data_IF_585697768872
#
_entry.id   IF_585697768872
#
_cell.length_a   1.000
_cell.length_b   1.000
_cell.length_c   1.000
_cell.angle_alpha   90.00
_cell.angle_beta   90.00
_cell.angle_gamma   90.00
#
_symmetry.space_group_name_H-M   'P 1'
#
loop_
_entity.id
_entity.type
_entity.pdbx_description
1 polymer ?
#
# COMPACT_ATOMS: atom_id res chain seq x y z
N UNK A 1 -17.46 -32.26 37.19
CA UNK A 1 -19.37 -31.53 36.87
C UNK A 1 -19.53 -31.84 34.54
N UNK A 2 -20.85 -32.44 34.89
CA UNK A 2 -21.01 -32.91 33.72
C UNK A 2 -21.39 -31.94 33.17
N UNK A 3 -20.30 -31.61 31.98
CA UNK A 3 -20.88 -30.79 30.71
C UNK A 3 -21.79 -31.29 29.56
N UNK A 4 -23.46 -30.43 30.00
CA UNK A 4 -24.78 -30.84 29.07
C UNK A 4 -24.26 -30.15 27.77
N UNK A 5 -24.03 -30.77 26.48
CA UNK A 5 -24.10 -29.59 25.35
C UNK A 5 -25.51 -30.02 24.36
N UNK A 6 -25.74 -28.90 23.97
CA UNK A 6 -27.46 -29.00 23.38
C UNK A 6 -26.92 -29.27 21.42
N UNK A 7 -27.95 -30.39 21.07
CA UNK A 7 -27.77 -30.58 19.78
C UNK A 7 -27.80 -29.79 18.89
N UNK A 8 -26.79 -29.59 17.99
CA UNK A 8 -27.22 -28.71 16.77
C UNK A 8 -27.57 -28.26 15.67
N UNK A 9 -27.95 -30.00 15.28
CA UNK A 9 -29.58 -30.14 14.66
C UNK A 9 -30.47 -29.14 14.89
N UNK A 10 -30.82 -28.20 14.26
CA UNK A 10 -31.97 -27.19 13.93
C UNK A 10 -33.59 -27.30 14.67
N UNK A 11 -33.60 -28.86 14.17
CA UNK A 11 -34.98 -28.88 14.56
C UNK A 11 -35.17 -30.18 15.74
N UNK A 12 -33.60 -30.44 16.43
CA UNK A 12 -33.72 -31.65 17.32
C UNK A 12 -33.35 -31.02 18.58
N UNK A 13 -32.56 -30.03 19.05
CA UNK A 13 -32.45 -29.07 19.92
C UNK A 13 -32.29 -29.72 21.49
N UNK A 14 -31.90 -31.06 21.34
CA UNK A 14 -32.42 -31.53 22.70
C UNK A 14 -30.89 -31.28 23.60
N UNK A 15 -31.08 -30.96 24.89
CA UNK A 15 -29.72 -30.78 26.09
C UNK A 15 -29.71 -31.98 26.55
N UNK A 16 -28.40 -33.16 27.15
CA UNK A 16 -27.59 -34.06 27.10
C UNK A 16 -26.43 -34.31 26.88
N UNK A 17 -26.48 -35.59 28.04
CA UNK A 17 -24.89 -35.83 27.26
C UNK A 17 -24.81 -36.67 26.06
N UNK A 18 -24.20 -36.01 24.71
CA UNK A 18 -24.31 -35.47 23.79
C UNK A 18 -22.73 -36.57 23.31
N UNK A 19 -23.38 -37.86 22.49
CA UNK A 19 -22.34 -39.05 22.45
C UNK A 19 -21.32 -38.40 21.00
N UNK A 20 -22.38 -37.70 19.78
CA UNK A 20 -21.41 -37.84 18.59
C UNK A 20 -20.90 -36.40 18.27
N UNK A 21 -19.62 -36.35 18.21
CA UNK A 21 -19.23 -34.80 17.85
C UNK A 21 -18.59 -34.92 16.20
N UNK A 22 -18.43 -33.79 15.97
CA UNK A 22 -18.17 -33.61 14.47
C UNK A 22 -16.62 -33.70 14.63
N UNK A 23 -15.98 -34.87 13.31
CA UNK A 23 -15.14 -35.13 13.49
C UNK A 23 -13.88 -34.61 12.95
N UNK A 24 -14.54 -33.87 12.44
CA UNK A 24 -13.76 -32.43 11.84
C UNK A 24 -13.17 -31.60 12.79
N UNK A 25 -14.68 -30.52 13.29
CA UNK A 25 -13.78 -28.75 14.27
C UNK A 25 -14.09 -29.63 15.85
N UNK A 26 -14.76 -30.54 16.23
CA UNK A 26 -14.75 -31.18 17.28
C UNK A 26 -15.59 -30.63 18.27
N UNK A 27 -16.17 -29.38 17.64
CA UNK A 27 -16.52 -28.25 18.59
C UNK A 27 -18.29 -28.36 18.30
N UNK A 28 -18.63 -28.82 17.54
CA UNK A 28 -19.88 -29.29 16.87
C UNK A 28 -20.78 -30.56 18.04
N UNK A 29 -21.94 -30.69 18.48
CA UNK A 29 -22.45 -31.82 19.30
C UNK A 29 -23.61 -32.04 18.65
N UNK A 30 -23.89 -33.50 18.28
CA UNK A 30 -25.25 -34.00 18.25
C UNK A 30 -26.21 -35.19 18.94
N UNK A 31 -26.54 -35.75 19.05
CA UNK A 31 -27.69 -36.69 19.89
C UNK A 31 -28.07 -37.82 18.93
N UNK A 32 -27.56 -37.82 17.62
CA UNK A 32 -27.46 -38.79 16.73
C UNK A 32 -26.72 -38.98 15.31
N UNK A 33 -26.47 -39.58 14.71
CA UNK A 33 -26.05 -39.27 13.49
C UNK A 33 -26.67 -38.63 12.18
N UNK A 34 -27.83 -39.02 12.45
CA UNK A 34 -28.55 -38.42 11.63
C UNK A 34 -29.05 -36.48 11.74
N UNK A 35 -28.98 -36.41 13.05
CA UNK A 35 -29.12 -34.84 13.17
C UNK A 35 -27.55 -34.50 12.65
N UNK A 36 -26.25 -34.96 13.02
CA UNK A 36 -25.19 -35.11 12.23
C UNK A 36 -25.51 -34.36 10.88
N UNK A 37 -25.35 -35.71 10.10
CA UNK A 37 -25.65 -35.87 8.52
C UNK A 37 -26.66 -34.54 8.09
N UNK A 38 -28.06 -34.09 8.77
CA UNK A 38 -28.52 -33.38 8.47
C UNK A 38 -28.16 -31.89 8.29
N UNK A 39 -27.78 -31.78 9.63
CA UNK A 39 -26.92 -30.31 9.83
C UNK A 39 -25.79 -30.03 8.89
N UNK A 40 -24.81 -31.12 8.79
CA UNK A 40 -23.73 -31.28 8.08
C UNK A 40 -23.78 -30.27 6.37
N UNK A 41 -25.27 -31.11 5.96
CA UNK A 41 -25.60 -30.55 4.46
C UNK A 41 -26.29 -29.27 4.29
N UNK A 42 -26.81 -29.34 5.63
CA UNK A 42 -27.74 -27.74 5.73
C UNK A 42 -26.91 -26.39 5.78
N UNK A 43 -26.06 -26.76 6.64
CA UNK A 43 -25.92 -25.82 7.15
C UNK A 43 -24.13 -25.96 7.80
N UNK A 44 -23.68 -26.59 8.38
CA UNK A 44 -22.14 -26.83 9.25
C UNK A 44 -21.20 -26.96 7.95
N UNK A 45 -21.00 -27.45 6.87
CA UNK A 45 -20.52 -27.28 6.22
C UNK A 45 -19.53 -26.54 5.26
N UNK A 46 -20.30 -25.42 5.69
CA UNK A 46 -20.25 -23.86 5.15
C UNK A 46 -19.58 -22.98 6.24
N UNK A 47 -19.53 -23.89 7.32
CA UNK A 47 -19.13 -22.88 8.81
C UNK A 47 -18.33 -24.26 9.77
N UNK A 48 -17.39 -24.95 9.53
CA UNK A 48 -16.68 -25.86 10.03
C UNK A 48 -15.22 -25.69 9.83
N UNK A 49 -14.95 -25.23 11.12
CA UNK A 49 -13.58 -24.74 11.10
C UNK A 49 -12.24 -26.07 10.21
N UNK A 50 -12.91 -27.19 10.54
CA UNK A 50 -11.48 -28.00 10.55
C UNK A 50 -11.01 -28.49 11.37
N UNK A 51 -10.12 -29.62 11.20
CA UNK A 51 -9.15 -29.59 12.11
C UNK A 51 -8.17 -28.91 13.27
N UNK A 52 -8.08 -28.01 12.19
CA UNK A 52 -7.00 -26.75 13.37
C UNK A 52 -8.17 -26.06 14.01
N UNK A 53 -9.28 -26.05 13.98
CA UNK A 53 -10.08 -25.31 14.74
C UNK A 53 -9.86 -25.49 16.00
N UNK A 54 -9.06 -24.37 16.96
CA UNK A 54 -9.08 -24.31 18.51
C UNK A 54 -9.72 -24.84 19.09
N UNK A 55 -9.83 -25.97 19.55
CA UNK A 55 -10.87 -25.95 20.95
C UNK A 55 -11.64 -24.74 21.46
N UNK A 56 -12.73 -23.91 21.41
CA UNK A 56 -12.54 -23.08 22.33
C UNK A 56 -12.55 -23.15 23.82
N UNK A 57 -11.37 -22.15 24.39
CA UNK A 57 -11.48 -22.67 25.50
C UNK A 57 -12.47 -22.65 26.27
N UNK A 58 -12.29 -23.89 27.18
CA UNK A 58 -13.48 -24.54 28.13
C UNK A 58 -13.79 -23.28 29.38
N UNK A 59 -14.68 -22.89 29.31
CA UNK A 59 -15.37 -22.18 30.38
C UNK A 59 -15.04 -22.69 31.84
N UNK A 60 -13.94 -21.56 31.98
CA UNK A 60 -13.28 -21.49 33.41
C UNK A 60 -11.87 -21.66 34.27
N UNK A 61 -11.00 -21.17 33.07
CA UNK A 61 -9.78 -21.16 34.08
C UNK A 61 -9.31 -19.35 34.15
N UNK A 62 -10.07 -18.52 33.16
CA UNK A 62 -9.42 -17.29 33.24
C UNK A 62 -11.03 -16.14 32.37
N UNK A 63 -11.25 -15.80 33.67
CA UNK A 63 -12.42 -14.78 33.36
C UNK A 63 -12.36 -13.31 32.84
N UNK A 64 -11.86 -13.14 31.94
CA UNK A 64 -11.10 -11.95 30.87
C UNK A 64 -11.94 -10.88 30.87
N UNK A 65 -13.23 -11.29 30.92
CA UNK A 65 -14.27 -10.05 31.11
C UNK A 65 -14.30 -9.90 32.82
N UNK A 66 -14.44 -10.11 33.36
CA UNK A 66 -14.14 -10.26 35.04
C UNK A 66 -12.82 -9.30 35.17
N UNK A 67 -11.78 -8.86 34.65
CA UNK A 67 -10.94 -8.17 34.81
C UNK A 67 -11.65 -6.79 34.63
N UNK A 68 -10.48 -5.88 35.82
CA UNK A 68 -11.03 -4.51 35.15
C UNK A 68 -10.82 -3.73 33.95
N UNK A 69 -11.41 -3.07 33.82
CA UNK A 69 -11.51 -2.55 32.40
C UNK A 69 -9.99 -2.01 32.09
N UNK A 70 -9.62 -1.47 32.96
CA UNK A 70 -7.87 -0.83 32.58
C UNK A 70 -7.18 -1.63 32.46
N UNK A 71 -7.02 -2.67 33.09
CA UNK A 71 -6.39 -3.96 33.24
C UNK A 71 -6.82 -4.71 31.54
N UNK A 72 -8.02 -5.14 31.07
CA UNK A 72 -8.06 -5.20 30.07
C UNK A 72 -7.48 -4.73 28.76
N UNK A 73 -7.81 -3.06 29.07
CA UNK A 73 -7.14 -2.33 27.59
C UNK A 73 -5.32 -2.56 27.53
N UNK A 74 -5.16 -2.04 28.67
CA UNK A 74 -2.99 -2.83 29.10
C UNK A 74 -2.86 -3.69 27.83
N UNK A 75 -3.90 -4.76 28.10
CA UNK A 75 -3.59 -6.29 27.46
C UNK A 75 -3.65 -5.77 26.13
N UNK A 76 -4.90 -4.89 25.34
CA UNK A 76 -5.46 -4.84 24.50
C UNK A 76 -4.43 -4.12 23.96
N UNK A 77 -3.75 -3.04 24.32
CA UNK A 77 -2.46 -2.54 24.11
C UNK A 77 -1.44 -3.38 23.42
N UNK A 78 -0.65 -4.26 24.52
CA UNK A 78 -0.02 -4.95 24.59
C UNK A 78 0.17 -6.22 23.24
N UNK A 79 -0.76 -6.94 22.92
CA UNK A 79 -1.14 -8.09 22.37
C UNK A 79 -1.30 -7.13 21.18
N UNK A 80 -1.52 -6.19 20.62
CA UNK A 80 -2.37 -5.54 18.89
C UNK A 80 -1.95 -3.69 19.32
N UNK A 81 -1.52 -3.20 19.84
CA UNK A 81 -1.41 -1.78 19.48
C UNK A 81 0.51 -1.92 18.70
N UNK A 82 0.55 -1.83 17.54
CA UNK A 82 1.61 -1.60 16.81
C UNK A 82 2.29 -0.40 16.95
N UNK A 83 3.75 -0.85 17.66
CA UNK A 83 4.56 0.26 17.95
C UNK A 83 6.11 -0.30 16.99
N UNK A 84 6.74 0.99 16.77
CA UNK A 84 8.19 0.53 16.51
C UNK A 84 9.04 0.14 17.50
N UNK A 85 10.20 -0.40 16.91
CA UNK A 85 11.35 -0.93 18.29
C UNK A 85 11.93 0.60 19.04
N UNK A 86 12.28 0.22 19.95
CA UNK A 86 13.21 1.97 20.40
C UNK A 86 14.03 2.21 19.39
N UNK A 87 14.69 1.26 19.04
CA UNK A 87 16.02 1.38 17.96
C UNK A 87 15.30 1.98 16.61
N UNK A 88 13.98 1.20 16.01
CA UNK A 88 13.49 2.19 14.89
C UNK A 88 12.81 3.67 15.20
N UNK A 89 12.40 3.71 15.87
CA UNK A 89 11.84 5.12 16.68
C UNK A 89 12.95 5.92 16.42
N UNK A 90 14.19 5.82 16.94
CA UNK A 90 15.19 7.17 17.05
C UNK A 90 15.99 7.36 15.82
N UNK A 91 15.76 6.44 14.71
CA UNK A 91 15.98 5.96 13.71
C UNK A 91 14.69 7.16 13.04
N UNK A 92 13.90 6.60 13.01
CA UNK A 92 12.39 7.73 12.90
C UNK A 92 12.77 8.80 12.87
N UNK A 93 12.86 9.11 14.05
CA UNK A 93 12.90 10.34 14.95
C UNK A 93 13.92 11.62 14.16
N UNK A 94 15.35 10.99 13.87
CA UNK A 94 16.29 11.32 13.55
C UNK A 94 15.86 12.03 11.83
N UNK A 95 15.23 10.86 10.85
CA UNK A 95 15.18 11.44 9.62
C UNK A 95 14.00 12.24 9.51
N UNK A 96 12.93 12.32 10.75
CA UNK A 96 11.95 13.21 10.37
C UNK A 96 12.48 14.63 10.86
N UNK A 97 13.17 14.98 11.50
CA UNK A 97 13.88 16.16 11.63
C UNK A 97 14.70 16.44 10.56
N UNK A 98 15.26 15.64 9.93
CA UNK A 98 16.13 16.21 8.63
C UNK A 98 15.62 16.99 7.45
N UNK A 99 14.14 16.37 7.34
CA UNK A 99 13.20 16.80 6.83
C UNK A 99 12.87 18.33 7.02
N UNK A 100 12.75 18.23 8.39
CA UNK A 100 12.48 19.88 8.97
C UNK A 100 13.26 20.80 8.38
N UNK A 101 14.89 20.48 7.94
CA UNK A 101 15.98 21.35 8.50
C UNK A 101 16.41 21.59 6.97
N UNK A 102 15.43 21.25 6.07
CA UNK A 102 14.84 22.04 4.60
C UNK A 102 15.80 21.51 3.04
N UNK A 103 16.30 20.23 3.21
CA UNK A 103 17.25 20.20 1.71
C UNK A 103 15.67 19.49 1.30
N UNK A 104 15.89 19.82 0.34
CA UNK A 104 14.26 19.65 -0.73
C UNK A 104 14.51 18.41 -1.75
N UNK A 105 15.74 18.25 -2.27
CA UNK A 105 16.10 16.68 -2.48
C UNK A 105 16.24 15.74 -1.68
N UNK A 106 16.61 16.02 -0.55
CA UNK A 106 16.48 14.90 0.58
C UNK A 106 15.05 14.89 1.01
N UNK A 107 13.99 15.60 1.13
CA UNK A 107 12.91 15.71 1.54
C UNK A 107 11.99 14.08 0.84
N UNK A 108 12.42 13.87 -0.27
CA UNK A 108 11.27 12.90 -1.54
C UNK A 108 12.07 11.48 -0.69
N UNK A 109 13.57 11.16 -0.90
CA UNK A 109 13.69 10.04 -0.72
C UNK A 109 13.81 10.05 1.15
N UNK A 110 13.72 10.76 1.65
CA UNK A 110 13.21 10.82 3.33
C UNK A 110 12.38 10.37 3.49
N UNK A 111 11.22 11.32 2.84
CA UNK A 111 9.56 10.79 2.82
C UNK A 111 9.42 8.93 2.87
N UNK A 112 10.05 8.53 1.26
CA UNK A 112 9.97 6.99 0.77
C UNK A 112 10.51 6.52 2.09
N UNK A 113 11.31 6.71 2.84
CA UNK A 113 12.40 6.04 3.94
C UNK A 113 11.44 5.93 5.36
N UNK A 114 10.85 7.30 5.46
CA UNK A 114 9.86 6.92 6.57
C UNK A 114 8.13 6.07 6.57
N UNK A 115 7.84 6.17 5.53
CA UNK A 115 7.13 5.40 4.68
C UNK A 115 7.36 4.16 4.96
N UNK A 116 8.42 3.36 4.59
CA UNK A 116 9.17 2.32 5.45
C UNK A 116 8.90 1.76 6.58
N UNK A 117 9.20 2.76 7.74
CA UNK A 117 8.87 2.72 9.19
C UNK A 117 7.05 2.66 9.29
N UNK A 118 6.74 3.28 8.82
CA UNK A 118 4.93 3.93 8.79
C UNK A 118 4.24 2.58 8.86
N UNK A 119 4.64 1.71 7.61
CA UNK A 119 4.33 0.34 6.95
C UNK A 119 4.93 -0.95 8.49
N UNK A 120 5.89 -0.46 8.78
CA UNK A 120 5.97 -1.56 9.86
C UNK A 120 5.32 -1.56 11.07
N UNK A 121 4.43 -0.52 11.54
CA UNK A 121 3.50 -0.36 12.19
C UNK A 121 2.19 -0.28 12.24
N UNK A 122 1.80 -0.60 10.47
CA UNK A 122 0.15 -0.84 10.45
C UNK A 122 -0.12 -1.90 10.77
N UNK A 123 -1.56 -2.40 10.66
CA UNK A 123 -2.75 -3.31 10.88
C UNK A 123 -3.20 -3.72 9.72
N UNK A 124 -3.26 -5.01 9.38
CA UNK A 124 -3.70 -5.22 7.91
C UNK A 124 -5.18 -6.50 8.75
N UNK A 125 -6.39 -6.05 7.63
CA UNK A 125 -7.45 -7.11 8.61
C UNK A 125 -7.07 -8.68 8.33
N UNK A 126 -6.79 -9.03 6.61
CA UNK A 126 -7.09 -10.52 6.27
C UNK A 126 -5.56 -11.91 6.45
N UNK A 127 -4.72 -11.01 6.20
CA UNK A 127 -3.60 -11.55 5.85
C UNK A 127 -2.08 -11.00 6.00
N UNK A 128 -1.27 -12.40 6.14
CA UNK A 128 0.52 -11.52 5.84
C UNK A 128 0.26 -11.31 4.46
N UNK A 129 0.49 -9.71 4.46
CA UNK A 129 0.33 -9.50 2.82
C UNK A 129 2.33 -9.68 2.24
N UNK A 130 2.62 -10.76 1.99
CA UNK A 130 3.99 -10.70 1.76
C UNK A 130 4.61 -10.32 0.42
N UNK A 131 3.68 -9.40 -0.36
CA UNK A 131 4.20 -8.67 -1.56
C UNK A 131 3.03 -8.04 -2.15
N UNK A 132 3.45 -6.66 -2.31
CA UNK A 132 3.01 -5.49 -3.72
C UNK A 132 3.90 -5.31 -4.66
N UNK A 133 3.04 -5.60 -5.68
CA UNK A 133 3.98 -5.50 -6.84
C UNK A 133 5.25 -6.10 -6.97
N UNK A 134 5.51 -7.31 -6.46
CA UNK A 134 6.48 -8.33 -6.22
C UNK A 134 7.29 -7.68 -5.53
N UNK A 135 7.47 -6.63 -4.66
CA UNK A 135 7.72 -6.05 -3.59
C UNK A 135 7.94 -6.66 -2.37
N UNK A 136 7.96 -7.32 -1.33
CA UNK A 136 7.64 -7.65 -0.39
C UNK A 136 7.47 -6.69 0.56
N UNK A 137 6.35 -6.54 1.33
CA UNK A 137 5.42 -5.93 2.73
C UNK A 137 6.41 -6.60 3.81
N UNK A 138 7.29 -6.13 3.90
CA UNK A 138 7.64 -6.08 5.49
C UNK A 138 7.08 -5.28 6.26
N UNK A 139 6.69 -6.20 7.46
CA UNK A 139 6.68 -5.56 8.89
C UNK A 139 5.08 -5.14 9.57
N UNK A 140 4.39 -5.20 8.75
CA UNK A 140 3.07 -4.54 9.41
C UNK A 140 2.29 -6.04 10.37
N UNK A 141 1.42 -5.58 11.37
CA UNK A 141 0.87 -6.97 12.12
C UNK A 141 -0.43 -6.90 11.52
N UNK A 142 -0.32 -8.48 11.46
CA UNK A 142 -1.83 -9.00 10.84
C UNK A 142 -2.82 -9.25 12.09
N UNK A 143 -3.93 -8.59 11.81
CA UNK A 143 -5.27 -8.58 12.58
C UNK A 143 -5.68 -9.80 12.81
N UNK A 144 -5.22 -10.79 11.98
CA UNK A 144 -5.53 -12.88 12.16
C UNK A 144 -5.07 -12.90 13.21
N UNK A 145 -3.19 -12.53 13.45
CA UNK A 145 -3.03 -13.09 14.61
C UNK A 145 -3.36 -12.96 15.72
N UNK A 146 -4.69 -11.61 16.18
CA UNK A 146 -5.66 -11.38 17.32
C UNK A 146 -6.46 -12.41 17.30
N UNK A 147 -6.90 -13.19 16.31
CA UNK A 147 -7.91 -14.35 16.04
C UNK A 147 -8.45 -15.16 16.96
N UNK A 148 -7.93 -15.30 17.50
CA UNK A 148 -7.89 -16.32 18.91
C UNK A 148 -8.60 -15.19 20.00
N UNK A 149 -8.30 -14.40 20.25
CA UNK A 149 -8.95 -13.25 21.44
C UNK A 149 -10.30 -12.71 20.51
N UNK A 150 -10.59 -12.65 19.42
CA UNK A 150 -11.43 -12.43 18.71
C UNK A 150 -12.55 -13.24 18.23
N UNK A 151 -12.45 -14.47 18.45
CA UNK A 151 -13.26 -15.39 18.21
C UNK A 151 -13.57 -15.81 19.68
N UNK A 152 -12.98 -16.11 20.73
CA UNK A 152 -13.05 -16.35 21.89
C UNK A 152 -14.63 -15.74 22.78
N UNK A 153 -14.90 -14.67 22.38
CA UNK A 153 -15.87 -13.85 22.76
C UNK A 153 -16.05 -12.48 21.85
N UNK A 154 -17.35 -12.22 21.67
CA UNK A 154 -18.14 -11.09 20.69
C UNK A 154 -18.05 -10.05 21.43
N UNK A 155 -18.48 -9.82 22.60
CA UNK A 155 -17.94 -8.30 23.77
C UNK A 155 -16.56 -8.01 23.71
N UNK A 156 -15.07 -9.49 23.79
CA UNK A 156 -14.00 -8.95 23.88
C UNK A 156 -13.63 -8.32 22.86
N UNK A 157 -14.56 -9.10 21.12
CA UNK A 157 -13.88 -8.52 19.81
C UNK A 157 -14.61 -7.20 19.75
N UNK A 158 -15.73 -6.86 20.14
CA UNK A 158 -16.37 -5.37 20.38
C UNK A 158 -15.34 -4.75 21.24
N UNK A 159 -15.19 -4.80 22.27
CA UNK A 159 -14.50 -4.02 23.04
C UNK A 159 -12.75 -3.62 22.51
N UNK A 160 -12.41 -4.80 22.03
CA UNK A 160 -10.73 -4.65 21.22
C UNK A 160 -11.26 -3.50 19.96
N UNK A 161 -12.10 -3.99 19.09
CA UNK A 161 -12.28 -3.12 17.90
C UNK A 161 -12.36 -1.38 18.39
N UNK A 162 -13.12 -1.44 19.47
CA UNK A 162 -12.97 -0.12 19.80
C UNK A 162 -11.47 0.33 20.77
N UNK A 163 -10.85 -0.24 21.23
CA UNK A 163 -9.52 0.16 21.95
C UNK A 163 -8.95 0.29 20.57
N UNK A 164 -8.69 -0.46 19.83
CA UNK A 164 -7.48 -0.68 18.65
C UNK A 164 -7.54 0.42 17.46
N UNK A 165 -9.30 0.76 16.98
CA UNK A 165 -9.22 1.30 15.91
C UNK A 165 -8.85 2.60 15.68
N UNK A 166 -8.52 3.81 16.74
CA UNK A 166 -8.21 5.01 17.35
C UNK A 166 -6.73 4.87 17.75
N UNK A 167 -5.86 3.75 17.69
CA UNK A 167 -4.61 3.86 17.96
C UNK A 167 -3.83 3.34 17.05
N UNK A 168 -4.14 2.26 16.22
CA UNK A 168 -3.60 2.20 14.92
C UNK A 168 -3.66 2.32 13.69
N UNK A 169 -3.03 2.71 13.03
CA UNK A 169 -2.90 2.80 11.38
C UNK A 169 -3.10 1.66 10.60
N UNK A 170 -4.46 1.69 9.93
CA UNK A 170 -5.23 0.37 8.80
C UNK A 170 -4.52 0.36 7.85
N UNK A 171 -3.87 -0.87 7.17
CA UNK A 171 -3.28 -0.83 5.66
C UNK A 171 -4.43 -1.44 4.96
N UNK A 172 -5.27 -0.51 4.22
CA UNK A 172 -6.16 -0.80 3.10
C UNK A 172 -5.35 -1.10 1.59
N UNK A 173 -5.22 -2.01 0.77
CA UNK A 173 -4.84 -2.55 -0.66
C UNK A 173 -6.18 -2.58 -1.29
N UNK A 174 -5.62 -1.81 -2.62
CA UNK A 174 -6.58 -1.42 -3.53
C UNK A 174 -5.79 -1.84 -4.51
N UNK A 175 -5.86 -2.75 -5.27
CA UNK A 175 -4.86 -3.39 -6.76
C UNK A 175 -6.06 -4.13 -7.68
N UNK A 176 -5.01 -4.08 -8.98
CA UNK A 176 -5.83 -4.63 -10.26
C UNK A 176 -6.11 -6.18 -10.20
N UNK A 177 -5.50 -7.18 -8.99
CA UNK A 177 -5.25 -8.55 -9.06
C UNK A 177 -5.68 -8.74 -7.52
N UNK A 178 -6.80 -7.99 -6.86
CA UNK A 178 -6.91 -8.21 -5.58
C UNK A 178 -7.55 -9.37 -5.08
N UNK A 179 -7.22 -10.05 -4.35
CA UNK A 179 -7.44 -11.68 -4.12
C UNK A 179 -9.31 -11.49 -3.36
N UNK A 180 -9.84 -10.33 -3.04
CA UNK A 180 -10.89 -10.17 -2.55
C UNK A 180 -11.64 -9.70 -4.01
N UNK A 181 -11.74 -9.58 -5.28
CA UNK A 181 -12.00 -8.82 -6.02
C UNK A 181 -12.40 -9.81 -7.00
N UNK A 182 -12.79 -11.58 -6.42
CA UNK A 182 -13.26 -12.31 -7.00
C UNK A 182 -14.88 -12.22 -7.10
N UNK A 183 -15.52 -11.63 -6.17
CA UNK A 183 -17.03 -10.92 -5.84
C UNK A 183 -16.85 -9.44 -5.25
N UNK A 184 -17.81 -8.57 -5.96
CA UNK A 184 -17.99 -7.03 -5.11
C UNK A 184 -18.39 -7.17 -3.53
N UNK A 185 -18.91 -8.56 -3.31
CA UNK A 185 -19.82 -8.80 -1.32
C UNK A 185 -18.07 -9.24 -0.85
N UNK A 186 -17.40 -9.95 -1.64
CA UNK A 186 -15.89 -10.17 -0.84
C UNK A 186 -15.20 -8.82 -0.79
N UNK A 187 -14.77 -8.19 -1.59
CA UNK A 187 -14.45 -6.56 -1.38
C UNK A 187 -15.34 -5.77 -0.27
N UNK A 188 -16.66 -5.49 -0.55
CA UNK A 188 -17.28 -5.39 0.53
C UNK A 188 -16.94 -5.48 2.30
N UNK A 189 -17.25 -7.01 1.94
CA UNK A 189 -16.77 -7.50 3.79
C UNK A 189 -14.91 -7.23 4.17
N UNK A 190 -14.28 -7.26 3.06
CA UNK A 190 -12.92 -6.80 3.24
C UNK A 190 -12.90 -5.40 3.97
N UNK A 191 -13.79 -4.20 3.67
CA UNK A 191 -14.07 -2.89 3.58
C UNK A 191 -14.97 -3.06 5.13
N UNK A 192 -15.63 -3.84 5.24
CA UNK A 192 -16.36 -3.47 6.58
C UNK A 192 -15.55 -3.93 7.67
N UNK A 193 -14.22 -4.16 7.46
CA UNK A 193 -13.27 -4.44 8.62
C UNK A 193 -12.58 -2.78 8.76
N UNK A 194 -12.55 -2.10 8.16
CA UNK A 194 -11.99 -0.80 7.98
C UNK A 194 -13.41 0.87 8.72
N UNK A 195 -14.69 0.55 8.48
CA UNK A 195 -15.61 1.40 8.94
C UNK A 195 -15.65 2.41 10.12
N UNK A 196 -14.86 1.93 11.39
CA UNK A 196 -14.25 2.34 12.53
C UNK A 196 -12.58 3.20 12.38
N UNK A 197 -11.97 2.82 11.75
CA UNK A 197 -11.00 3.41 11.94
C UNK A 197 -10.75 4.82 11.58
N UNK A 198 -9.89 5.22 12.19
CA UNK A 198 -9.84 7.07 12.22
C UNK A 198 -8.29 7.24 11.72
N UNK A 199 -7.51 6.55 11.64
CA UNK A 199 -5.87 6.30 10.78
C UNK A 199 -6.24 5.17 9.72
N UNK A 200 -6.19 5.84 8.79
CA UNK A 200 -6.39 4.91 7.39
C UNK A 200 -4.37 5.26 6.47
N UNK A 201 -4.53 4.00 5.68
CA UNK A 201 -3.36 3.96 4.83
C UNK A 201 -3.91 3.26 3.45
N UNK A 202 -3.96 4.01 2.69
CA UNK A 202 -4.55 3.40 1.10
C UNK A 202 -2.83 2.85 0.27
N UNK A 203 -2.49 1.59 0.15
CA UNK A 203 -1.94 1.53 -0.81
C UNK A 203 -2.39 0.80 -2.14
N UNK A 204 -2.23 1.72 -3.00
CA UNK A 204 -3.04 1.52 -4.24
C UNK A 204 -1.55 0.83 -5.39
N UNK A 205 -1.56 0.02 -5.59
CA UNK A 205 -1.14 -0.82 -6.46
C UNK A 205 -1.82 -1.06 -8.07
N UNK A 206 -1.02 -0.74 -9.01
CA UNK A 206 -1.27 -1.24 -10.64
C UNK A 206 -0.15 -1.83 -11.53
N UNK A 207 0.31 -3.33 -11.13
CA UNK A 207 1.98 -4.06 -11.30
C UNK A 207 1.40 -4.62 -12.13
N UNK A 208 0.35 -5.21 -12.89
CA UNK A 208 -0.11 -6.31 -13.53
C UNK A 208 -0.32 -5.45 -15.22
N UNK A 209 -0.92 -4.56 -15.53
CA UNK A 209 -0.58 -3.94 -16.77
C UNK A 209 0.00 -2.92 -17.07
N UNK A 210 0.57 -2.70 -18.14
CA UNK A 210 1.46 -1.66 -18.41
C UNK A 210 0.48 -0.50 -19.95
N UNK A 211 0.39 0.59 -19.51
CA UNK A 211 0.09 1.71 -20.83
C UNK A 211 0.05 0.74 -22.48
N UNK A 212 -1.02 0.30 -23.07
CA UNK A 212 -0.96 0.29 -24.23
C UNK A 212 -1.15 -1.24 -24.04
N UNK A 213 -1.28 -2.00 -23.14
CA UNK A 213 -1.84 -3.74 -23.21
C UNK A 213 -3.46 -3.30 -22.80
N UNK A 214 -3.71 -4.72 -23.24
CA UNK A 214 -5.64 -4.59 -23.37
C UNK A 214 -5.88 -5.19 -22.52
N UNK A 215 -5.26 -5.19 -21.20
CA UNK A 215 -6.04 -5.16 -19.80
C UNK A 215 -5.83 -3.86 -19.13
N UNK A 216 -4.94 -2.79 -19.71
CA UNK A 216 -4.49 -1.66 -18.80
C UNK A 216 -6.01 -0.77 -18.99
N UNK A 217 -6.85 -0.99 -19.43
CA UNK A 217 -8.30 0.31 -19.40
C UNK A 217 -9.34 -0.35 -18.35
N UNK A 218 -9.12 -2.02 -17.91
CA UNK A 218 -9.71 -2.79 -17.35
C UNK A 218 -9.32 -2.60 -15.94
N UNK A 219 -7.72 -2.94 -15.48
CA UNK A 219 -7.20 -2.32 -14.64
C UNK A 219 -7.65 -0.93 -14.00
N UNK A 220 -7.91 0.50 -14.85
CA UNK A 220 -8.08 1.16 -14.10
C UNK A 220 -9.92 1.75 -13.52
N UNK A 221 -10.05 0.86 -14.65
CA UNK A 221 -11.75 0.31 -13.83
C UNK A 221 -12.22 -0.02 -12.37
N UNK A 222 -10.97 -1.39 -12.43
CA UNK A 222 -10.48 -2.22 -10.89
C UNK A 222 -10.67 -1.34 -10.32
N UNK A 223 -9.25 -0.35 -9.94
CA UNK A 223 -9.12 0.51 -9.26
C UNK A 223 -9.92 1.81 -8.71
N UNK A 224 -10.66 2.20 -10.07
CA UNK A 224 -12.03 3.06 -9.86
C UNK A 224 -12.73 2.31 -8.87
N UNK A 225 -13.27 1.47 -9.30
CA UNK A 225 -14.39 0.38 -8.36
C UNK A 225 -14.13 0.23 -6.87
N UNK A 226 -12.73 -0.49 -6.93
CA UNK A 226 -12.57 -0.65 -5.47
C UNK A 226 -12.47 0.70 -4.45
N UNK A 227 -11.22 1.45 -5.07
CA UNK A 227 -11.19 2.96 -4.30
C UNK A 227 -13.15 3.60 -4.40
N UNK A 228 -13.56 3.84 -5.04
CA UNK A 228 -15.59 4.04 -4.80
C UNK A 228 -16.04 3.11 -3.63
N UNK A 229 -15.78 1.67 -3.91
CA UNK A 229 -16.28 0.92 -2.77
C UNK A 229 -16.10 0.93 -1.21
N UNK A 230 -14.85 1.63 -0.94
CA UNK A 230 -14.00 2.00 -0.02
C UNK A 230 -14.43 3.13 0.65
N UNK A 231 -14.44 4.45 -0.35
CA UNK A 231 -15.32 5.78 0.29
C UNK A 231 -16.49 5.54 0.11
N UNK A 232 -17.30 5.20 -0.51
CA UNK A 232 -18.97 5.56 0.02
C UNK A 232 -19.09 4.56 0.84
N UNK A 233 -18.27 3.30 1.20
CA UNK A 233 -18.74 2.54 2.34
C UNK A 233 -18.15 3.50 3.70
N UNK A 234 -17.28 4.05 3.80
CA UNK A 234 -16.50 5.09 4.88
C UNK A 234 -18.01 6.01 5.08
N UNK A 235 -18.40 6.58 3.98
CA UNK A 235 -19.15 7.63 4.14
C UNK A 235 -20.49 7.23 4.73
N UNK A 236 -21.27 6.14 4.16
CA UNK A 236 -22.15 5.48 4.56
C UNK A 236 -21.79 5.47 6.17
N UNK A 237 -20.90 5.09 6.62
CA UNK A 237 -20.57 4.69 8.46
C UNK A 237 -20.31 5.63 9.12
N UNK A 238 -20.64 7.09 8.58
CA UNK A 238 -20.17 8.37 8.72
C UNK A 238 -18.76 8.59 9.57
N UNK A 239 -17.72 7.91 8.46
CA UNK A 239 -16.61 7.91 9.12
C UNK A 239 -16.10 9.72 9.16
N UNK A 240 -14.91 9.58 10.32
CA UNK A 240 -14.21 10.78 10.28
C UNK A 240 -12.76 10.55 10.82
N UNK A 241 -11.71 10.81 9.90
CA UNK A 241 -10.42 10.26 10.28
C UNK A 241 -9.78 11.64 10.03
N UNK A 242 -8.80 10.79 11.34
CA UNK A 242 -7.80 11.53 12.17
C UNK A 242 -6.58 11.87 11.32
N UNK A 243 -6.68 10.32 10.62
CA UNK A 243 -5.32 10.53 9.12
C UNK A 243 -5.97 9.73 8.08
N UNK A 244 -5.23 10.23 6.94
CA UNK A 244 -5.45 9.70 5.52
C UNK A 244 -4.43 9.83 4.70
N UNK A 245 -3.67 8.42 4.69
CA UNK A 245 -2.60 8.42 3.70
C UNK A 245 -2.84 7.42 2.39
N UNK A 246 -2.30 8.05 1.27
CA UNK A 246 -2.61 7.52 0.32
C UNK A 246 -1.33 7.22 -0.68
N UNK A 247 -0.70 5.90 -0.96
CA UNK A 247 0.50 5.64 -1.64
C UNK A 247 -0.30 4.86 -2.65
N UNK A 248 0.35 5.89 -4.35
CA UNK A 248 0.12 4.96 -5.58
C UNK A 248 1.49 4.24 -6.00
N UNK A 249 1.28 3.15 -6.61
CA UNK A 249 2.57 2.63 -6.85
C UNK A 249 2.04 1.97 -8.17
N UNK A 250 2.44 2.57 -9.43
CA UNK A 250 2.34 2.04 -10.73
C UNK A 250 3.29 0.98 -11.04
N UNK A 251 2.89 1.01 -12.33
CA UNK A 251 4.04 -0.70 -13.20
C UNK A 251 5.41 -0.05 -13.14
N UNK A 252 5.54 1.30 -12.90
CA UNK A 252 6.52 1.62 -12.68
C UNK A 252 7.05 2.23 -11.07
N UNK A 253 7.54 1.34 -10.17
CA UNK A 253 7.43 1.47 -9.05
C UNK A 253 7.55 3.37 -8.42
N UNK A 254 7.21 3.86 -8.50
CA UNK A 254 7.53 5.00 -7.75
C UNK A 254 8.55 5.56 -8.42
N UNK A 255 8.97 5.62 -10.01
CA UNK A 255 10.17 5.69 -10.67
C UNK A 255 9.31 7.44 -11.51
N UNK A 256 8.04 7.70 -11.50
CA UNK A 256 7.54 8.38 -11.84
C UNK A 256 7.15 10.10 -11.04
N UNK A 257 7.48 9.16 -9.68
CA UNK A 257 7.46 10.74 -8.72
C UNK A 257 8.23 11.19 -8.46
N UNK A 258 9.63 10.82 -8.68
CA UNK A 258 11.26 11.67 -8.71
C UNK A 258 11.36 12.17 -9.72
N UNK A 259 10.09 11.59 -10.98
CA UNK A 259 10.50 12.69 -12.36
C UNK A 259 9.33 13.40 -12.84
N UNK A 260 8.11 13.75 -11.38
CA UNK A 260 7.17 14.02 -11.92
C UNK A 260 7.10 15.42 -13.05
N UNK A 261 7.84 15.85 -12.74
CA UNK A 261 8.01 17.84 -13.48
C UNK A 261 8.48 17.10 -15.16
N UNK A 262 9.24 16.35 -15.70
CA UNK A 262 9.43 16.20 -16.92
C UNK A 262 8.21 15.12 -17.27
N UNK A 263 7.89 14.04 -16.26
CA UNK A 263 6.81 13.19 -16.99
C UNK A 263 5.78 14.31 -17.35
N UNK A 264 5.12 15.52 -16.16
CA UNK A 264 3.95 16.52 -16.91
C UNK A 264 4.47 16.97 -17.89
N UNK A 265 5.74 17.53 -18.51
CA UNK A 265 5.99 17.68 -19.71
C UNK A 265 6.01 17.19 -20.63
N UNK A 266 6.23 15.71 -20.51
CA UNK A 266 6.15 14.75 -21.49
C UNK A 266 4.64 14.34 -21.77
N UNK A 267 3.91 14.17 -20.60
CA UNK A 267 2.30 14.40 -20.84
C UNK A 267 1.74 15.31 -21.63
N UNK A 268 2.23 16.58 -21.47
CA UNK A 268 1.60 18.27 -21.97
C UNK A 268 2.13 18.03 -23.60
N UNK A 269 3.26 17.99 -23.81
CA UNK A 269 3.78 17.96 -25.23
C UNK A 269 4.04 16.81 -26.03
N UNK A 270 3.67 16.43 -27.71
CA UNK A 270 4.49 15.22 -27.68
C UNK A 270 5.95 15.21 -28.20
N UNK A 271 6.39 16.27 -28.40
CA UNK A 271 7.77 16.69 -28.69
C UNK A 271 8.60 16.61 -27.50
N UNK A 272 8.18 16.78 -26.20
CA UNK A 272 8.84 16.48 -24.83
C UNK A 272 9.75 15.32 -25.12
N UNK A 273 10.85 15.20 -24.35
CA UNK A 273 11.70 13.90 -24.67
C UNK A 273 11.49 12.90 -23.43
N UNK A 274 11.54 12.23 -24.54
CA UNK A 274 11.39 10.57 -23.12
C UNK A 274 11.52 9.95 -22.29
N UNK A 275 11.39 9.46 -21.41
CA UNK A 275 11.42 9.39 -20.23
C UNK A 275 12.57 7.85 -20.40
N UNK A 276 14.11 7.11 -20.00
CA UNK A 276 14.30 6.17 -20.02
C UNK A 276 14.04 5.44 -18.52
N UNK A 277 13.26 3.97 -18.52
CA UNK A 277 13.01 3.49 -17.65
C UNK A 277 13.38 2.12 -17.42
N UNK A 278 13.51 1.36 -16.67
CA UNK A 278 14.07 0.20 -16.17
C UNK A 278 12.75 -0.52 -16.24
N UNK A 279 12.15 -1.70 -17.31
CA UNK A 279 10.95 -2.28 -17.10
C UNK A 279 11.30 -3.61 -15.88
N UNK A 280 10.46 -3.05 -14.87
CA UNK A 280 10.45 -4.13 -13.56
C UNK A 280 9.85 -5.42 -13.79
N UNK A 281 9.36 -5.84 -14.80
CA UNK A 281 9.19 -7.05 -15.32
C UNK A 281 10.00 -8.50 -16.59
N UNK A 282 11.00 -7.43 -16.83
CA UNK A 282 11.99 -7.94 -18.16
C UNK A 282 13.57 -7.16 -17.50
N UNK A 283 14.03 -6.26 -16.77
CA UNK A 283 14.48 -6.07 -16.03
C UNK A 283 15.93 -5.28 -17.80
N UNK A 284 15.13 -5.19 -18.54
CA UNK A 284 15.86 -4.31 -19.41
C UNK A 284 15.06 -2.73 -19.34
N UNK A 285 16.66 -1.75 -20.01
CA UNK A 285 16.01 -0.67 -20.38
C UNK A 285 14.95 -0.20 -21.74
N UNK A 286 14.10 0.70 -21.24
CA UNK A 286 12.97 0.74 -22.14
C UNK A 286 12.63 2.56 -22.00
N UNK A 287 11.42 2.71 -22.67
CA UNK A 287 11.28 4.32 -22.62
C UNK A 287 10.07 4.45 -22.80
N UNK A 288 9.28 5.54 -21.83
CA UNK A 288 7.94 5.77 -21.97
C UNK A 288 8.11 7.41 -22.57
N UNK A 289 7.16 7.54 -23.71
CA UNK A 289 6.79 7.94 -25.05
C UNK A 289 5.46 9.10 -24.25
N UNK A 290 5.21 10.12 -24.99
CA UNK A 290 3.65 11.03 -24.60
C UNK A 290 2.79 9.94 -24.60
N UNK A 291 2.28 9.51 -25.74
CA UNK A 291 1.20 8.64 -25.64
C UNK A 291 0.64 7.26 -24.39
N UNK A 292 2.36 6.95 -23.91
CA UNK A 292 2.44 5.88 -23.03
C UNK A 292 2.16 6.87 -21.41
N UNK A 293 2.70 8.04 -21.66
CA UNK A 293 2.76 8.52 -20.49
C UNK A 293 1.42 9.38 -20.03
N UNK A 294 0.49 9.56 -21.48
CA UNK A 294 -0.70 9.65 -20.99
C UNK A 294 -1.98 8.84 -20.38
N UNK A 295 -1.60 7.42 -20.85
CA UNK A 295 -2.53 6.53 -20.58
C UNK A 295 -1.86 6.06 -19.57
N UNK A 296 -0.77 5.96 -19.05
CA UNK A 296 -0.40 5.80 -17.50
C UNK A 296 -0.96 6.60 -16.17
N UNK A 297 -1.37 8.05 -16.74
CA UNK A 297 -1.93 9.14 -15.91
C UNK A 297 -3.65 9.09 -16.18
N UNK A 298 -4.05 7.85 -16.56
CA UNK A 298 -5.50 7.76 -16.31
C UNK A 298 -5.72 6.89 -14.95
N UNK A 299 -4.66 6.52 -14.68
CA UNK A 299 -4.51 5.55 -12.95
C UNK A 299 -4.68 7.16 -11.82
N UNK A 300 -3.59 8.28 -12.30
CA UNK A 300 -3.84 9.22 -11.30
C UNK A 300 -4.96 9.59 -11.68
N UNK A 301 -5.40 10.33 -12.66
CA UNK A 301 -6.83 11.11 -12.86
C UNK A 301 -7.93 10.28 -12.32
N UNK A 302 -8.01 9.05 -11.90
CA UNK A 302 -9.14 8.37 -11.82
C UNK A 302 -8.94 8.69 -9.68
N UNK A 303 -7.93 8.51 -9.06
CA UNK A 303 -7.60 7.88 -8.06
C UNK A 303 -7.88 9.75 -7.51
N UNK A 304 -7.11 10.64 -8.34
CA UNK A 304 -7.61 12.31 -7.71
C UNK A 304 -8.95 12.57 -8.30
N UNK A 305 -9.95 12.20 -8.79
CA UNK A 305 -11.61 12.30 -8.90
C UNK A 305 -12.16 11.51 -7.98
N UNK A 306 -12.04 10.11 -7.42
CA UNK A 306 -12.38 9.64 -5.96
C UNK A 306 -12.41 10.52 -5.00
N UNK A 307 -11.17 10.72 -4.88
CA UNK A 307 -10.70 11.18 -3.43
C UNK A 307 -10.88 12.53 -3.31
N UNK A 308 -11.06 13.44 -4.40
CA UNK A 308 -11.65 15.05 -4.64
C UNK A 308 -12.90 15.01 -4.33
N UNK A 309 -13.59 14.14 -4.78
CA UNK A 309 -15.30 13.50 -4.24
C UNK A 309 -16.06 13.01 -3.00
N UNK A 310 -14.91 12.65 -2.48
CA UNK A 310 -15.02 11.66 -1.25
C UNK A 310 -15.22 13.30 -0.24
N UNK A 311 -16.41 13.13 0.91
CA UNK A 311 -16.86 13.91 1.79
C UNK A 311 -16.51 13.75 2.88
N UNK A 312 -15.55 12.76 3.23
CA UNK A 312 -15.11 12.55 4.48
C UNK A 312 -14.44 13.49 4.94
N UNK A 313 -14.51 13.72 6.21
CA UNK A 313 -13.36 14.85 6.77
C UNK A 313 -12.05 14.26 7.67
N UNK A 314 -11.11 14.74 7.08
CA UNK A 314 -9.73 13.93 7.62
C UNK A 314 -8.94 15.42 7.67
N UNK A 315 -8.31 14.74 8.95
CA UNK A 315 -7.83 16.11 9.57
C UNK A 315 -6.40 16.05 8.99
N UNK A 316 -5.06 14.94 9.25
CA UNK A 316 -4.32 14.74 8.56
C UNK A 316 -3.80 13.94 7.09
N UNK A 317 -4.06 14.89 5.90
CA UNK A 317 -3.93 14.09 4.86
C UNK A 317 -2.25 14.27 4.34
N UNK A 318 -2.20 13.11 3.75
CA UNK A 318 -0.62 12.81 2.99
C UNK A 318 -1.16 11.46 1.33
N UNK A 319 0.07 12.07 0.87
CA UNK A 319 -0.15 11.34 -0.52
C UNK A 319 0.82 11.49 -1.36
N UNK A 320 1.25 10.36 -2.13
CA UNK A 320 2.72 10.34 -2.45
C UNK A 320 2.72 9.19 -3.75
N UNK A 321 3.51 9.02 -5.07
CA UNK A 321 3.29 8.25 -5.44
C UNK A 321 3.49 8.60 -6.87
N UNK A 322 2.80 7.99 -7.88
CA UNK A 322 3.24 8.29 -9.75
C UNK A 322 1.73 9.09 -10.02
N UNK A 323 1.46 9.99 -8.94
CA UNK A 323 0.36 10.86 -9.49
C UNK A 323 0.97 12.03 -10.02
N UNK A 324 0.14 12.51 -11.47
CA UNK A 324 0.81 13.84 -11.85
C UNK A 324 0.75 14.92 -11.10
N UNK A 325 1.08 15.85 -11.55
CA UNK A 325 1.43 17.39 -10.84
C UNK A 325 -0.15 18.11 -10.90
N UNK A 326 -0.66 17.93 -12.37
CA UNK A 326 -2.23 18.52 -12.15
C UNK A 326 -3.15 17.87 -11.18
N UNK A 327 -2.94 16.16 -10.55
CA UNK A 327 -3.75 15.44 -9.77
C UNK A 327 -3.48 15.85 -8.62
N UNK A 328 -2.38 15.81 -7.88
CA UNK A 328 -1.37 16.18 -6.99
C UNK A 328 -2.15 17.59 -6.52
N UNK A 329 -2.23 18.52 -7.28
CA UNK A 329 -2.13 20.13 -7.09
C UNK A 329 -4.09 19.83 -6.78
N UNK A 330 -4.64 19.20 -7.41
CA UNK A 330 -6.51 19.22 -7.47
C UNK A 330 -6.47 18.22 -6.37
N UNK A 331 -5.85 17.60 -5.42
CA UNK A 331 -6.25 16.80 -4.39
C UNK A 331 -5.65 17.35 -3.36
N UNK A 332 -4.18 18.49 -3.46
CA UNK A 332 -3.52 19.13 -2.35
C UNK A 332 -4.77 20.42 -1.96
N UNK A 333 -5.56 21.00 -3.56
CA UNK A 333 -6.80 21.99 -2.80
C UNK A 333 -7.38 21.67 -2.07
N UNK A 334 -7.85 19.78 -2.21
CA UNK A 334 -9.03 19.39 -1.82
C UNK A 334 -8.72 19.24 -0.32
N UNK A 335 -7.72 18.92 0.18
CA UNK A 335 -7.60 18.99 1.71
C UNK A 335 -6.25 19.66 2.50
N UNK A 336 -6.21 21.09 1.34
CA UNK A 336 -5.08 22.16 2.13
C UNK A 336 -3.98 21.73 2.23
N UNK A 337 -3.04 20.79 1.49
CA UNK A 337 -1.82 20.54 1.57
C UNK A 337 -0.88 21.22 0.73
N UNK A 338 0.23 21.82 0.74
CA UNK A 338 1.61 22.62 0.47
C UNK A 338 1.48 22.09 -0.34
N UNK A 339 1.52 22.70 -1.56
CA UNK A 339 1.98 22.24 -3.08
C UNK A 339 3.90 22.24 -2.91
N UNK A 340 4.51 21.29 -4.00
CA UNK A 340 5.86 21.54 -4.03
C UNK A 340 6.46 22.56 -5.37
N UNK A 341 6.72 23.70 -4.94
CA UNK A 341 6.75 25.15 -5.32
C UNK A 341 7.63 24.19 -6.91
N UNK A 342 7.35 24.71 -7.71
CA UNK A 342 8.56 24.25 -8.67
C UNK A 342 9.23 25.76 -9.37
N UNK A 343 8.75 26.87 -8.90
CA UNK A 343 9.33 27.82 -9.04
C UNK A 343 11.37 28.28 -9.49
N UNK A 344 11.80 27.10 -9.05
CA UNK A 344 13.59 27.53 -8.97
C UNK A 344 13.88 26.97 -9.99
N UNK A 345 13.19 25.65 -10.27
CA UNK A 345 13.61 24.83 -11.63
C UNK A 345 13.38 25.35 -13.13
N UNK A 346 14.72 25.51 -13.21
CA UNK A 346 15.36 25.87 -14.71
C UNK A 346 14.82 24.98 -15.47
N UNK A 347 13.35 24.80 -16.67
CA UNK A 347 12.80 24.15 -17.69
C UNK A 347 12.81 24.78 -19.23
N UNK A 348 12.71 23.56 -19.73
CA UNK A 348 12.62 23.89 -21.16
C UNK A 348 11.14 24.64 -21.37
N UNK A 349 11.12 24.55 -23.05
CA UNK A 349 10.04 25.09 -23.59
C UNK A 349 8.58 23.80 -23.51
N UNK A 350 8.93 23.17 -23.02
CA UNK A 350 7.88 21.71 -22.85
C UNK A 350 7.81 21.14 -21.43
N UNK A 351 8.22 22.14 -20.26
CA UNK A 351 7.98 22.07 -18.75
C UNK A 351 9.09 21.04 -18.03
N UNK A 352 9.62 20.64 -19.39
CA UNK A 352 10.73 19.52 -18.75
C UNK A 352 12.58 20.35 -18.10
N UNK A 353 12.69 19.41 -16.83
CA UNK A 353 13.91 20.04 -16.34
C UNK A 353 15.09 20.19 -17.53
N UNK A 354 16.02 21.33 -17.06
CA UNK A 354 17.00 21.12 -18.21
C UNK A 354 18.27 20.73 -17.41
N UNK A 355 18.88 20.24 -18.01
CA UNK A 355 20.48 19.30 -17.17
C UNK A 355 21.47 20.65 -17.99
N UNK A 356 21.83 20.57 -16.66
CA UNK A 356 23.32 21.91 -16.39
C UNK A 356 24.54 21.62 -17.29
N UNK A 357 24.77 20.16 -17.46
CA UNK A 357 26.18 19.62 -17.62
C UNK A 357 25.78 19.32 -19.08
N UNK A 358 24.68 19.18 -19.58
CA UNK A 358 24.17 19.02 -21.19
C UNK A 358 24.41 20.98 -22.16
N UNK A 359 23.83 21.94 -20.94
CA UNK A 359 24.07 23.02 -21.10
C UNK A 359 25.81 23.78 -21.60
N UNK A 360 26.43 23.30 -20.05
CA UNK A 360 27.60 22.96 -20.23
C UNK A 360 28.36 22.66 -21.32
N UNK A 361 27.97 21.77 -22.50
CA UNK A 361 28.71 20.62 -23.23
C UNK A 361 28.21 21.99 -24.35
N UNK A 362 26.85 22.47 -24.46
CA UNK A 362 26.49 23.04 -25.65
C UNK A 362 27.55 24.46 -25.74
N UNK A 363 27.78 25.03 -24.56
CA UNK A 363 28.78 26.46 -24.57
C UNK A 363 30.10 26.17 -24.72
N UNK A 364 30.18 24.73 -24.61
CA UNK A 364 31.86 24.49 -24.73
C UNK A 364 31.84 24.18 -26.81
N UNK A 365 31.03 23.99 -26.87
CA UNK A 365 30.82 23.52 -28.12
C UNK A 365 30.88 24.58 -29.31
N UNK A 366 29.88 26.18 -28.80
CA UNK A 366 29.75 27.30 -29.10
C UNK A 366 31.78 27.99 -29.38
N UNK A 367 32.56 27.99 -27.93
CA UNK A 367 33.75 27.92 -27.50
C UNK A 367 34.92 27.51 -28.85
N UNK A 368 34.71 26.00 -29.16
CA UNK A 368 35.70 25.32 -28.97
C UNK A 368 35.07 24.72 -30.80
N UNK A 369 35.26 25.75 -31.89
CA UNK A 369 34.91 25.11 -33.29
C UNK A 369 35.35 23.34 -33.42
N UNK A 370 36.45 22.92 -33.36
CA UNK A 370 37.31 22.15 -33.62
C UNK A 370 36.73 20.64 -32.54
N UNK A 371 36.22 20.97 -31.65
CA UNK A 371 35.86 20.03 -30.77
C UNK A 371 34.03 20.19 -30.65
N UNK A 372 33.43 20.88 -31.70
CA UNK A 372 31.61 20.94 -31.18
C UNK A 372 31.29 20.21 -31.68
N UNK A 373 31.23 19.24 -32.81
CA UNK A 373 30.76 17.62 -32.61
C UNK A 373 30.68 16.84 -31.53
N UNK A 374 31.41 17.00 -31.15
CA UNK A 374 31.55 15.56 -29.88
C UNK A 374 30.62 16.57 -28.52
N UNK A 375 31.35 17.46 -28.67
CA UNK A 375 30.68 18.64 -27.19
C UNK A 375 28.93 18.31 -27.50
N UNK A 376 28.70 18.47 -28.98
CA UNK A 376 27.14 18.93 -29.37
C UNK A 376 26.74 16.97 -29.21
N UNK A 377 27.41 16.05 -29.38
CA UNK A 377 27.12 14.79 -29.11
C UNK A 377 26.79 14.32 -27.37
N UNK A 378 27.86 14.84 -26.95
CA UNK A 378 27.87 14.88 -25.20
C UNK A 378 27.07 15.70 -24.92
N UNK A 379 26.19 16.65 -25.45
CA UNK A 379 24.91 17.34 -24.77
C UNK A 379 24.11 16.65 -25.07
N UNK A 380 23.85 16.18 -26.57
CA UNK A 380 22.49 15.06 -26.54
C UNK A 380 22.58 14.01 -25.55
N UNK A 381 23.20 13.57 -25.24
CA UNK A 381 23.63 12.34 -24.05
C UNK A 381 23.19 12.19 -23.20
N UNK A 382 23.58 13.76 -22.55
CA UNK A 382 22.96 14.48 -20.93
C UNK A 382 21.64 14.80 -21.22
N UNK A 383 21.16 15.14 -21.96
CA UNK A 383 19.23 15.32 -22.11
C UNK A 383 18.78 14.57 -22.29
N UNK A 384 19.29 13.19 -21.94
CA UNK A 384 18.29 11.73 -22.04
C UNK A 384 17.77 12.26 -20.41
N UNK A 385 16.51 11.68 -20.21
CA UNK A 385 15.88 11.96 -18.99
C UNK A 385 16.12 10.49 -18.04
N UNK A 386 16.67 9.87 -17.49
CA UNK A 386 16.37 8.60 -16.76
C UNK A 386 15.98 8.77 -15.34
N UNK A 387 14.97 7.55 -15.16
CA UNK A 387 15.14 7.33 -13.71
C UNK A 387 15.53 6.80 -13.08
N UNK A 388 15.43 7.20 -11.72
CA UNK A 388 16.79 6.90 -10.83
C UNK A 388 17.49 5.47 -10.35
N UNK A 389 16.75 4.25 -10.92
CA UNK A 389 17.12 3.25 -11.29
C UNK A 389 17.61 2.72 -12.59
N UNK A 390 17.09 3.52 -13.77
CA UNK A 390 17.83 3.20 -14.86
C UNK A 390 19.19 4.16 -14.74
N UNK A 391 19.22 5.36 -14.13
CA UNK A 391 20.44 6.09 -14.03
C UNK A 391 21.76 5.34 -13.24
N UNK A 392 20.92 4.55 -12.05
CA UNK A 392 21.79 3.70 -11.39
C UNK A 392 22.26 2.52 -12.33
N UNK A 393 21.56 1.77 -12.75
CA UNK A 393 21.88 0.75 -13.53
C UNK A 393 23.36 1.40 -14.62
N UNK A 394 22.64 2.65 -15.62
CA UNK A 394 23.71 2.97 -16.72
C UNK A 394 25.10 3.28 -16.18
N UNK A 395 25.10 3.72 -14.32
CA UNK A 395 26.43 4.09 -14.02
C UNK A 395 27.07 2.47 -13.44
N UNK A 396 26.56 1.58 -12.86
CA UNK A 396 27.01 0.28 -12.71
C UNK A 396 27.72 -0.03 -14.19
N UNK A 397 26.93 -0.04 -15.43
CA UNK A 397 27.23 -0.69 -16.55
C UNK A 397 28.39 0.38 -17.25
N UNK A 398 29.01 1.53 -17.25
CA UNK A 398 29.87 2.41 -17.12
C UNK A 398 31.11 2.11 -16.59
N UNK A 399 31.22 1.68 -15.01
CA UNK A 399 31.95 1.28 -14.24
C UNK A 399 32.56 0.27 -14.80
N UNK A 400 32.17 -0.91 -15.71
CA UNK A 400 32.09 -1.58 -15.95
C UNK A 400 32.29 -3.63 -14.94
N UNK A 401 33.67 -4.30 -15.09
CA UNK A 401 32.44 -5.89 -14.31
C UNK A 401 33.17 -5.28 -13.21
N UNK A 402 32.83 -6.16 -12.59
CA UNK A 402 32.28 -6.16 -10.55
C UNK A 402 33.82 -5.60 -10.28
N UNK A 403 33.94 -4.79 -10.09
CA UNK A 403 34.90 -3.73 -8.88
C UNK A 403 35.05 -4.64 -7.36
N UNK A 404 36.05 -4.15 -7.01
CA UNK A 404 36.03 -3.83 -5.50
C UNK A 404 35.58 -2.56 -5.19
N UNK A 405 35.27 -1.51 -6.16
CA UNK A 405 34.85 -0.30 -5.53
C UNK A 405 33.50 -0.33 -4.18
N UNK A 406 33.52 0.20 -3.71
CA UNK A 406 32.23 0.19 -2.95
C UNK A 406 31.25 1.31 -3.73
N UNK A 407 31.61 1.80 -4.56
CA UNK A 407 30.23 2.64 -5.00
C UNK A 407 29.63 1.59 -5.92
N UNK A 408 30.41 0.64 -6.67
CA UNK A 408 29.51 -0.47 -7.38
C UNK A 408 28.64 -1.33 -6.31
N UNK A 409 28.87 -1.60 -5.77
CA UNK A 409 27.97 -1.83 -4.65
C UNK A 409 26.75 -1.20 -4.53
N UNK A 410 27.09 -0.16 -3.68
CA UNK A 410 25.88 0.78 -3.04
C UNK A 410 25.54 1.47 -4.54
N UNK A 411 25.79 1.46 -5.79
CA UNK A 411 24.80 1.40 -6.52
C UNK A 411 24.19 0.14 -7.15
N UNK A 412 24.39 -0.60 -7.16
CA UNK A 412 23.87 -1.85 -7.13
C UNK A 412 22.87 -2.41 -5.91
N UNK A 413 23.27 -2.13 -5.36
CA UNK A 413 22.13 -2.12 -3.72
C UNK A 413 20.68 -1.29 -4.27
N UNK A 414 21.43 0.30 -4.50
CA UNK A 414 20.24 1.08 -4.74
C UNK A 414 19.29 0.12 -6.08
N UNK A 415 19.78 -0.36 -6.93
CA UNK A 415 19.07 -0.48 -8.35
C UNK A 415 18.11 -1.66 -7.73
N UNK A 416 18.74 -2.53 -6.80
CA UNK A 416 17.27 -3.66 -6.46
C UNK A 416 17.05 -3.70 -5.16
N UNK A 417 17.50 -2.26 -4.31
CA UNK A 417 16.19 -1.81 -3.29
C UNK A 417 15.18 -1.14 -3.86
N UNK A 418 15.35 -0.68 -5.24
CA UNK A 418 13.58 0.34 -5.90
C UNK A 418 13.37 -1.24 -7.06
#
# INVERSE_FOLDING_TARGET
>A
MATYNRCASGPCRTVGTLKIRCAYCKTTYYCSKACATEHWEEKHKLTCDGSDAFSPLRSGIFNFMGLPREVRNKIYEEVLASRLPTTDQAEYDRVAATISNGQHDLANRCRDYLDVFDRRIMVSPEFTLTLVCNVPIWGFKPLVLARGLLLANKQISQELKEALYAKNTFLIQIQDDHVCDTSAQEFRNYVAHFLKAKNLYISIATPKYQPGERGFEASVNTIKRQLLTLIISLEQAGANLDSLTVRYTSCYPGEIEDLRVDADGLAAHRQARVIWIMDPRTEKMDYIEHATMKQLYLHSSTIAAVLCASKIPVSNFRIFGDISGPDLSRISRRFNIPTPSTAELKLDKYGQRLNEHAEWFRDMAKKHPDTAETCLNQARFEEQIFSTRASAIRKVAMLGPPSSDPEYARLMALARSI
#
